data_IF_263330767438
#
_entry.id   IF_263330767438
#
_cell.length_a   1.000
_cell.length_b   1.000
_cell.length_c   1.000
_cell.angle_alpha   90.00
_cell.angle_beta   90.00
_cell.angle_gamma   90.00
#
_symmetry.space_group_name_H-M   'P 1'
#
loop_
_entity.id
_entity.type
_entity.pdbx_description
1 polymer ?
#
# COMPACT_ATOMS: atom_id res chain seq x y z
N UNK A 1 8.06 12.96 -4.12
CA UNK A 1 6.81 12.68 -4.38
C UNK A 1 5.71 12.96 -3.10
N UNK A 2 4.55 13.59 -4.23
CA UNK A 2 3.88 14.20 -2.52
C UNK A 2 2.09 13.68 -3.07
N UNK A 3 1.41 12.37 -2.12
CA UNK A 3 0.31 12.66 -2.79
C UNK A 3 -0.46 13.79 -2.11
N UNK A 4 -1.35 13.83 -2.70
CA UNK A 4 -2.51 14.76 -2.29
C UNK A 4 -4.11 14.73 -2.33
N UNK A 5 -4.42 13.69 -1.28
CA UNK A 5 -6.20 13.28 -0.81
C UNK A 5 -6.91 14.51 -1.18
N UNK A 6 -6.32 15.81 -0.86
CA UNK A 6 -7.50 16.37 -1.66
C UNK A 6 -7.93 16.98 -3.01
N UNK A 7 -7.24 16.76 -3.56
CA UNK A 7 -6.76 17.34 -5.30
C UNK A 7 -6.87 15.94 -6.18
N UNK A 8 -6.98 14.94 -5.53
CA UNK A 8 -6.64 13.57 -6.69
C UNK A 8 -4.98 13.71 -7.36
N UNK A 9 -4.42 13.82 -7.14
CA UNK A 9 -3.20 14.00 -7.47
C UNK A 9 -2.13 13.64 -7.04
N UNK A 10 -1.09 12.82 -7.57
CA UNK A 10 0.54 12.73 -7.15
C UNK A 10 1.40 13.88 -7.84
N UNK A 11 1.79 14.62 -7.36
CA UNK A 11 2.86 15.76 -7.28
C UNK A 11 4.49 14.86 -7.32
N UNK A 12 4.91 15.19 -8.01
CA UNK A 12 6.49 14.35 -8.54
C UNK A 12 7.27 16.13 -8.99
N UNK A 13 8.22 15.85 -7.58
CA UNK A 13 9.54 17.08 -7.80
C UNK A 13 10.67 16.28 -8.08
N UNK A 14 11.56 16.21 -9.54
CA UNK A 14 12.78 15.88 -9.63
C UNK A 14 13.43 16.38 -9.19
N UNK A 15 14.46 15.59 -8.42
CA UNK A 15 16.13 15.83 -7.81
C UNK A 15 16.87 16.42 -8.70
N UNK A 16 17.84 17.21 -8.97
CA UNK A 16 18.51 17.59 -9.50
C UNK A 16 20.22 16.41 -8.94
N UNK A 17 21.22 16.93 -9.72
CA UNK A 17 22.42 15.83 -9.05
C UNK A 17 22.85 16.68 -7.75
N UNK A 18 22.78 17.82 -7.21
CA UNK A 18 23.12 18.17 -6.21
C UNK A 18 21.97 17.80 -4.72
N UNK A 19 21.05 17.09 -5.23
CA UNK A 19 19.69 16.68 -4.57
C UNK A 19 18.95 17.85 -4.09
N UNK A 20 19.10 18.96 -4.87
CA UNK A 20 18.07 19.97 -4.62
C UNK A 20 16.88 19.94 -5.63
N UNK A 21 15.49 20.18 -5.49
CA UNK A 21 14.02 20.54 -5.82
C UNK A 21 14.00 21.17 -7.20
N UNK A 22 14.66 20.65 -8.30
CA UNK A 22 13.94 21.08 -9.86
C UNK A 22 12.52 21.86 -9.72
N UNK A 23 12.68 23.06 -9.75
CA UNK A 23 11.23 23.28 -9.86
C UNK A 23 10.67 23.09 -10.77
N UNK A 24 11.44 23.74 -11.94
CA UNK A 24 10.73 23.43 -13.44
C UNK A 24 10.13 22.41 -14.43
N UNK A 25 11.09 21.39 -13.80
CA UNK A 25 10.77 20.30 -14.25
C UNK A 25 9.77 19.27 -13.16
N UNK A 26 9.34 20.06 -12.01
CA UNK A 26 7.62 19.50 -11.47
C UNK A 26 6.25 19.19 -12.32
N UNK A 27 5.65 18.20 -12.15
CA UNK A 27 4.76 17.38 -12.88
C UNK A 27 3.72 16.91 -12.22
N UNK A 28 2.14 16.73 -12.53
CA UNK A 28 1.25 16.09 -11.46
C UNK A 28 0.92 14.84 -12.48
N UNK A 29 0.84 13.97 -11.77
CA UNK A 29 -0.34 12.48 -12.00
C UNK A 29 -1.25 12.93 -11.91
N UNK A 30 -2.30 13.13 -12.61
CA UNK A 30 -3.84 12.56 -12.36
C UNK A 30 -4.51 11.35 -12.45
N UNK A 31 -5.63 11.32 -11.34
CA UNK A 31 -6.20 10.19 -10.91
C UNK A 31 -7.81 10.11 -11.01
N UNK A 32 -8.32 9.15 -11.02
CA UNK A 32 -9.93 9.42 -11.31
C UNK A 32 -10.22 10.58 -9.56
N UNK A 33 -10.97 11.19 -10.32
CA UNK A 33 -11.94 11.66 -9.13
C UNK A 33 -12.58 11.29 -8.17
N UNK A 34 -12.04 11.33 -6.86
CA UNK A 34 -12.70 10.90 -5.71
C UNK A 34 -11.40 10.02 -5.00
N UNK A 35 -10.65 9.97 -5.36
CA UNK A 35 -9.60 8.70 -5.40
C UNK A 35 -8.84 8.62 -3.71
N UNK A 36 -9.18 10.07 -3.75
CA UNK A 36 -7.73 10.69 -2.04
C UNK A 36 -6.31 9.67 -2.14
N UNK A 37 -5.50 9.53 -3.34
CA UNK A 37 -4.39 9.31 -2.69
C UNK A 37 -3.50 9.63 -1.58
N UNK A 38 -3.09 8.49 -0.99
CA UNK A 38 -2.58 8.26 0.17
C UNK A 38 -0.86 7.88 0.45
N UNK A 39 -0.79 5.92 0.20
CA UNK A 39 0.65 6.18 0.20
C UNK A 39 0.98 4.87 -1.28
N UNK A 40 2.34 5.22 -1.46
CA UNK A 40 2.88 4.52 -2.50
C UNK A 40 3.88 3.74 -2.76
N UNK A 41 3.88 2.69 -3.08
CA UNK A 41 5.14 1.42 -2.96
C UNK A 41 5.64 1.43 -4.51
N UNK A 42 6.77 1.34 -4.83
CA UNK A 42 7.61 0.58 -6.06
C UNK A 42 7.79 -0.70 -5.92
N UNK A 43 7.41 -0.91 -7.46
CA UNK A 43 8.30 -2.15 -7.44
C UNK A 43 10.21 -2.27 -7.44
N UNK A 44 10.96 -3.36 -7.15
CA UNK A 44 12.17 -3.12 -7.06
C UNK A 44 12.90 -2.88 -7.83
N UNK A 45 12.76 -3.13 -9.24
CA UNK A 45 12.97 -2.40 -10.85
C UNK A 45 12.59 -1.00 -10.84
N UNK A 46 11.72 -0.77 -9.75
CA UNK A 46 11.43 0.78 -10.37
C UNK A 46 10.51 1.00 -11.69
N UNK A 47 9.94 -0.05 -12.41
CA UNK A 47 9.55 0.02 -13.31
C UNK A 47 7.85 0.54 -13.34
N UNK A 48 7.34 0.03 -12.04
CA UNK A 48 5.82 0.11 -11.51
C UNK A 48 5.85 0.36 -10.08
N UNK A 49 4.48 1.30 -9.74
CA UNK A 49 4.17 1.67 -8.40
C UNK A 49 2.73 1.17 -8.45
N UNK A 50 2.46 1.16 -6.98
CA UNK A 50 0.82 1.03 -6.53
C UNK A 50 0.82 2.19 -5.31
N UNK A 51 0.27 2.61 -5.10
CA UNK A 51 -0.93 3.25 -4.36
C UNK A 51 -2.19 3.15 -4.05
N UNK A 52 -2.34 3.23 -2.94
CA UNK A 52 -3.45 3.04 -2.09
C UNK A 52 -4.68 4.54 -2.25
N UNK A 53 -5.48 4.30 -2.43
CA UNK A 53 -6.83 5.47 -1.86
C UNK A 53 -7.25 5.32 -1.23
N UNK A 54 -7.51 5.94 -0.19
CA UNK A 54 -7.88 6.42 1.01
C UNK A 54 -9.34 6.46 1.27
N UNK A 55 -9.89 7.24 0.07
CA UNK A 55 -11.25 7.59 -0.61
C UNK A 55 -12.28 6.54 -1.46
N UNK A 56 -10.94 6.27 -2.21
CA UNK A 56 -12.09 5.33 -3.42
C UNK A 56 -11.92 4.17 -2.87
N UNK A 57 -11.08 3.35 -1.69
CA UNK A 57 -10.84 1.89 -1.60
C UNK A 57 -9.63 1.39 -2.26
N UNK A 58 -9.54 2.15 -3.96
CA UNK A 58 -8.91 1.21 -4.69
C UNK A 58 -6.91 0.95 -4.45
N UNK A 59 -6.68 0.37 -5.17
CA UNK A 59 -4.91 0.26 -5.30
C UNK A 59 -5.49 0.96 -6.68
N UNK A 60 -4.32 1.96 -7.29
CA UNK A 60 -3.60 2.36 -8.37
C UNK A 60 -2.49 1.28 -9.22
N UNK A 61 -2.54 1.04 -9.88
CA UNK A 61 -1.20 0.24 -10.33
C UNK A 61 -0.50 1.43 -11.41
N UNK A 62 0.37 1.84 -10.93
CA UNK A 62 1.18 3.06 -12.17
C UNK A 62 2.64 2.31 -13.44
N UNK A 63 2.83 2.27 -14.09
CA UNK A 63 3.86 2.40 -15.09
C UNK A 63 4.82 3.29 -14.70
N UNK A 64 6.17 3.35 -14.61
CA UNK A 64 6.67 4.45 -14.63
C UNK A 64 7.71 4.06 -16.10
N UNK A 65 8.00 5.03 -17.08
CA UNK A 65 8.96 5.14 -18.03
C UNK A 65 10.27 6.05 -18.00
N UNK A 66 10.43 6.39 -16.93
CA UNK A 66 11.60 6.74 -16.46
C UNK A 66 11.46 8.73 -16.94
N UNK A 67 10.36 9.01 -17.32
CA UNK A 67 10.12 9.82 -16.98
C UNK A 67 9.04 10.87 -16.37
N UNK A 68 8.16 9.69 -16.62
CA UNK A 68 6.56 9.87 -16.11
C UNK A 68 5.62 8.39 -15.42
N UNK A 69 4.79 9.08 -14.08
CA UNK A 69 3.89 7.69 -14.03
C UNK A 69 2.54 7.80 -14.92
N UNK A 70 1.87 6.51 -15.07
CA UNK A 70 0.74 6.79 -16.04
C UNK A 70 0.26 5.14 -15.08
N UNK A 71 -1.27 5.83 -14.82
CA UNK A 71 -2.48 4.65 -14.43
C UNK A 71 -2.21 3.48 -15.25
N UNK A 72 -2.13 2.48 -15.00
CA UNK A 72 -2.56 1.37 -15.81
C UNK A 72 -3.79 0.34 -15.29
N UNK A 73 -4.25 0.53 -13.90
CA UNK A 73 -5.30 -0.05 -13.65
C UNK A 73 -5.55 0.55 -12.18
N UNK A 74 -6.95 0.63 -12.02
CA UNK A 74 -7.30 0.60 -10.76
C UNK A 74 -8.43 -0.63 -10.49
N UNK A 75 -7.90 -1.19 -9.22
CA UNK A 75 -8.70 -2.56 -8.81
C UNK A 75 -9.11 -2.20 -7.19
N UNK A 76 -10.24 -2.91 -6.60
CA UNK A 76 -10.84 -2.79 -5.41
C UNK A 76 -9.83 -3.30 -4.51
N UNK A 77 -9.81 -2.87 -3.65
CA UNK A 77 -9.20 -3.13 -1.88
C UNK A 77 -10.00 -3.20 -0.82
N UNK A 78 -11.07 -2.21 -0.88
CA UNK A 78 -12.12 -2.34 0.46
C UNK A 78 -13.50 -2.44 -0.96
N UNK A 79 -14.04 -3.64 -0.57
CA UNK A 79 -15.29 -3.77 -1.26
C UNK A 79 -16.70 -3.58 -0.39
N UNK A 80 -16.37 -2.69 0.92
CA UNK A 80 -17.66 -2.62 1.64
C UNK A 80 -17.98 -0.64 1.53
N UNK A 81 -16.84 0.13 0.61
CA UNK A 81 -16.98 1.37 0.34
C UNK A 81 -17.22 2.01 1.82
N UNK A 82 -15.97 1.85 2.99
CA UNK A 82 -15.59 2.73 3.88
C UNK A 82 -14.83 3.71 4.07
N UNK A 83 -14.51 4.21 2.95
CA UNK A 83 -13.63 5.47 2.70
C UNK A 83 -12.62 5.12 3.36
N UNK A 84 -12.00 4.51 3.91
CA UNK A 84 -10.49 4.45 4.98
C UNK A 84 -9.61 3.52 4.71
N UNK A 85 -9.13 2.97 3.76
CA UNK A 85 -7.84 2.79 3.02
C UNK A 85 -6.66 3.24 3.87
N UNK A 86 -5.45 2.43 4.11
CA UNK A 86 -4.25 2.76 4.84
C UNK A 86 -2.95 3.02 4.19
N UNK A 87 -3.06 1.50 4.28
CA UNK A 87 -1.18 1.19 4.02
C UNK A 87 -1.26 0.13 2.95
N UNK A 88 -0.05 0.49 2.37
CA UNK A 88 0.36 -0.64 1.10
C UNK A 88 1.66 -1.28 1.07
N UNK A 89 2.28 -1.97 1.28
CA UNK A 89 3.28 -2.87 0.29
C UNK A 89 3.47 -3.90 -0.26
N UNK A 90 4.78 -3.63 -1.35
CA UNK A 90 4.47 -5.13 -1.69
C UNK A 90 5.81 -6.23 -0.66
N UNK A 91 5.58 -7.73 -1.30
CA UNK A 91 6.43 -8.51 -0.51
C UNK A 91 7.61 -7.94 -0.53
N UNK A 92 8.83 -8.51 -0.23
CA UNK A 92 10.15 -8.73 -0.08
C UNK A 92 10.64 -9.13 -1.52
N UNK A 93 9.65 -10.54 -2.06
CA UNK A 93 9.95 -11.23 -3.41
C UNK A 93 9.64 -10.55 -4.55
N UNK A 94 8.45 -9.33 -4.46
CA UNK A 94 7.82 -8.79 -5.29
C UNK A 94 6.41 -9.42 -5.54
N UNK A 95 6.11 -10.43 -5.22
CA UNK A 95 5.31 -11.46 -5.82
C UNK A 95 3.58 -10.94 -5.56
N UNK A 96 3.59 -10.46 -4.23
CA UNK A 96 2.03 -9.62 -4.07
C UNK A 96 2.75 -8.59 -2.76
N UNK A 97 1.16 -7.94 -3.49
CA UNK A 97 0.87 -6.48 -2.41
C UNK A 97 -0.20 -6.59 -1.92
N UNK A 98 0.01 -6.04 -0.64
CA UNK A 98 -0.39 -5.89 0.56
C UNK A 98 -1.23 -4.43 0.52
N UNK A 99 -2.66 -4.52 1.16
CA UNK A 99 -3.34 -2.71 1.33
C UNK A 99 -4.39 -3.16 2.52
N UNK A 100 -3.94 -2.01 3.52
CA UNK A 100 -4.72 -2.03 4.53
C UNK A 100 -6.04 -1.42 4.31
N UNK A 101 -7.87 -1.57 5.14
CA UNK A 101 -8.33 -1.28 4.87
C UNK A 101 -9.31 -0.89 6.04
N UNK A 102 -9.65 -0.19 6.91
CA UNK A 102 -10.21 0.42 8.29
C UNK A 102 -12.15 0.32 7.72
N UNK A 103 -12.41 1.11 9.26
CA UNK A 103 -13.65 1.71 9.26
C UNK A 103 -14.89 0.57 9.35
N UNK A 104 -14.90 -0.21 8.73
CA UNK A 104 -15.82 -1.36 8.33
C UNK A 104 -15.48 -2.73 8.21
N UNK A 105 -14.66 -3.09 7.14
CA UNK A 105 -14.05 -4.13 7.20
C UNK A 105 -12.67 -4.26 7.42
N UNK A 106 -12.44 -4.10 9.10
CA UNK A 106 -10.82 -3.91 8.91
C UNK A 106 -10.54 -5.82 8.69
N UNK A 107 -8.90 -4.87 7.88
CA UNK A 107 -8.15 -6.43 6.80
C UNK A 107 -7.34 -5.96 6.02
N UNK A 108 -6.76 -6.71 5.49
CA UNK A 108 -5.33 -6.58 4.48
C UNK A 108 -5.76 -7.47 3.15
N UNK A 109 -5.99 -6.37 2.28
CA UNK A 109 -6.32 -6.89 0.46
C UNK A 109 -4.82 -7.70 0.32
N UNK A 110 -5.19 -8.53 -0.62
CA UNK A 110 -3.88 -9.49 -0.89
C UNK A 110 -4.37 -9.48 -2.20
N UNK A 111 -3.15 -9.22 -3.24
CA UNK A 111 -3.09 -9.20 -4.79
C UNK A 111 -1.81 -9.76 -4.75
N UNK A 112 -2.03 -11.03 -6.15
CA UNK A 112 -0.39 -11.51 -6.67
C UNK A 112 0.01 -9.91 -8.01
N UNK A 113 1.21 -9.95 -8.13
CA UNK A 113 1.62 -9.00 -9.12
C UNK A 113 1.83 -9.72 -10.06
N UNK A 114 1.66 -9.16 -11.19
CA UNK A 114 2.50 -9.47 -12.48
C UNK A 114 3.77 -8.82 -12.87
N UNK A 115 4.64 -9.38 -12.75
CA UNK A 115 5.95 -8.69 -12.89
C UNK A 115 6.28 -8.24 -14.09
N UNK A 116 5.63 -8.71 -15.32
CA UNK A 116 5.85 -8.44 -16.59
C UNK A 116 5.06 -7.05 -17.14
N UNK A 117 4.11 -6.70 -16.43
CA UNK A 117 2.62 -5.87 -16.76
C UNK A 117 2.62 -4.82 -15.45
N UNK A 118 2.98 -5.16 -14.49
CA UNK A 118 2.72 -4.30 -12.99
C UNK A 118 1.07 -4.45 -12.76
N UNK A 119 0.60 -5.74 -13.46
CA UNK A 119 -1.42 -5.62 -13.39
C UNK A 119 -1.26 -6.45 -12.03
N UNK A 120 -2.36 -6.17 -11.02
CA UNK A 120 -2.47 -6.68 -10.09
C UNK A 120 -3.86 -7.78 -9.97
N UNK A 121 -4.17 -9.05 -9.51
CA UNK A 121 -4.95 -9.51 -9.14
C UNK A 121 -5.51 -9.88 -7.63
N UNK A 122 -6.62 -9.48 -7.51
CA UNK A 122 -6.89 -10.03 -5.95
C UNK A 122 -6.60 -10.99 -5.59
N UNK A 123 -6.18 -11.92 -4.47
CA UNK A 123 -5.85 -13.35 -4.39
C UNK A 123 -6.82 -13.53 -2.95
N UNK A 124 -6.92 -12.51 -1.81
CA UNK A 124 -7.44 -13.04 -0.58
C UNK A 124 -7.78 -11.60 -0.12
N UNK A 125 -8.36 -11.77 0.70
CA UNK A 125 -8.39 -10.71 2.15
C UNK A 125 -8.31 -11.14 3.42
N UNK A 126 -7.25 -10.87 4.39
CA UNK A 126 -7.61 -10.93 5.85
C UNK A 126 -7.92 -10.05 6.71
N UNK A 127 -9.06 -10.58 7.64
CA UNK A 127 -9.55 -9.64 8.54
C UNK A 127 -8.62 -9.35 9.46
N UNK A 128 -8.41 -8.48 10.03
CA UNK A 128 -7.77 -7.93 11.53
C UNK A 128 -8.53 -7.59 12.82
N UNK A 129 -7.32 -7.07 13.44
CA UNK A 129 -8.04 -6.06 15.12
C UNK A 129 -8.51 -4.62 14.06
N UNK A 130 -8.87 -4.07 15.03
CA UNK A 130 -9.67 -3.12 14.47
C UNK A 130 -8.76 -1.12 13.97
N UNK A 131 -8.60 -1.20 13.09
CA UNK A 131 -8.28 0.25 12.45
C UNK A 131 -7.35 -0.57 12.05
N UNK A 132 -6.78 -1.35 10.97
CA UNK A 132 -5.11 -1.15 10.52
C UNK A 132 -4.46 -0.46 10.00
N UNK A 133 -4.04 0.95 10.99
CA UNK A 133 -3.73 2.15 10.14
C UNK A 133 -2.14 2.03 9.02
N UNK A 134 -1.43 1.17 9.68
CA UNK A 134 -0.36 0.64 8.84
C UNK A 134 0.34 -1.16 9.63
N UNK A 135 1.26 -1.28 8.74
CA UNK A 135 1.89 -2.58 8.58
C UNK A 135 3.34 -2.50 7.75
N UNK A 136 3.79 -3.95 8.45
CA UNK A 136 5.05 -4.16 7.93
C UNK A 136 5.22 -5.87 7.91
N UNK A 137 6.29 -5.58 6.34
CA UNK A 137 6.89 -7.25 6.10
C UNK A 137 7.78 -7.43 7.06
N UNK A 138 8.15 -8.50 7.30
CA UNK A 138 9.53 -9.01 7.89
C UNK A 138 10.23 -8.79 6.73
N UNK A 139 11.81 -8.44 6.93
CA UNK A 139 12.95 -8.59 5.44
C UNK A 139 13.03 -10.02 4.86
N UNK A 140 12.57 -11.22 5.72
CA UNK A 140 12.59 -12.68 5.25
C UNK A 140 11.51 -13.01 4.37
N UNK A 141 10.40 -12.14 4.78
CA UNK A 141 9.15 -12.17 3.95
C UNK A 141 7.83 -13.35 4.85
N UNK A 142 8.63 -13.56 5.95
CA UNK A 142 7.27 -14.81 6.50
C UNK A 142 6.51 -14.23 7.34
N UNK A 143 6.82 -13.10 7.80
CA UNK A 143 5.45 -12.39 8.78
C UNK A 143 5.02 -11.52 8.22
N UNK A 144 3.62 -10.78 8.20
CA UNK A 144 3.21 -9.34 8.61
C UNK A 144 2.87 -9.38 9.98
N UNK A 145 3.04 -8.12 10.25
CA UNK A 145 3.20 -7.39 11.23
C UNK A 145 1.98 -6.30 11.37
N UNK A 146 0.69 -5.73 11.63
CA UNK A 146 -0.35 -5.23 11.60
C UNK A 146 -0.94 -4.34 12.76
N UNK A 147 -0.59 -2.81 12.55
CA UNK A 147 -0.73 -1.94 14.03
C UNK A 147 -1.84 -1.75 13.86
N UNK A 148 -2.86 -2.44 14.73
CA UNK A 148 -4.47 -2.38 14.89
C UNK A 148 -4.40 -1.06 15.92
N UNK A 149 -4.89 -0.16 15.47
CA UNK A 149 -4.84 1.32 16.50
C UNK A 149 -6.03 1.23 17.91
N UNK A 150 -6.83 0.93 17.16
CA UNK A 150 -8.28 0.89 18.13
C UNK A 150 -8.00 -0.20 18.62
N UNK A 151 -7.73 -1.20 18.60
CA UNK A 151 -7.54 -2.67 18.90
C UNK A 151 -6.45 -2.55 20.54
N UNK A 152 -5.53 -1.40 19.97
CA UNK A 152 -4.43 -1.10 21.21
C UNK A 152 -3.54 -2.76 21.09
N UNK A 153 -3.11 -3.29 19.97
CA UNK A 153 -1.77 -4.12 19.63
C UNK A 153 -1.21 -4.24 18.17
N UNK A 154 -0.25 -5.06 17.94
CA UNK A 154 -0.06 -5.86 16.78
C UNK A 154 -0.37 -6.73 16.89
N UNK A 155 -0.66 -7.39 15.83
CA UNK A 155 -1.11 -8.33 15.38
C UNK A 155 -0.22 -9.21 14.59
N UNK A 156 0.11 -10.92 14.64
CA UNK A 156 1.22 -11.25 13.49
C UNK A 156 0.76 -12.18 12.83
N UNK A 157 0.35 -12.03 11.53
CA UNK A 157 0.13 -12.60 10.81
C UNK A 157 1.07 -13.81 10.04
N UNK A 158 1.01 -15.01 9.98
CA UNK A 158 2.23 -15.73 8.99
C UNK A 158 1.77 -15.46 7.64
N UNK A 159 3.06 -15.45 6.58
CA UNK A 159 2.59 -15.61 5.23
C UNK A 159 3.08 -16.75 4.31
N UNK A 160 2.18 -17.32 3.66
CA UNK A 160 2.58 -18.16 2.54
C UNK A 160 2.97 -17.20 1.46
N UNK A 161 4.54 -17.72 1.28
CA UNK A 161 5.34 -16.98 0.24
C UNK A 161 4.95 -17.44 -1.15
N UNK A 162 4.03 -18.62 -1.33
CA UNK A 162 3.46 -19.40 -2.61
C UNK A 162 2.47 -18.71 -3.47
N UNK A 163 0.97 -18.76 -2.04
CA UNK A 163 0.41 -17.91 -2.39
C UNK A 163 -0.16 -16.32 -2.35
N UNK A 164 0.49 -15.59 -1.05
CA UNK A 164 0.63 -14.58 -0.77
C UNK A 164 -0.53 -14.57 0.56
N UNK A 165 -1.45 -15.74 0.83
CA UNK A 165 -2.35 -15.50 2.05
C UNK A 165 -1.38 -15.58 3.25
N UNK A 166 -2.56 -15.05 4.03
CA UNK A 166 -1.76 -14.81 5.45
C UNK A 166 -2.52 -15.34 6.48
N UNK A 167 -2.34 -15.96 7.35
CA UNK A 167 -2.70 -17.02 8.69
C UNK A 167 -2.62 -16.13 9.76
N UNK A 168 -3.25 -16.30 10.57
CA UNK A 168 -3.51 -15.66 11.93
C UNK A 168 -2.55 -16.58 12.91
N UNK A 169 -1.71 -16.13 13.34
CA UNK A 169 -0.32 -16.97 14.41
C UNK A 169 -1.08 -16.81 15.97
N UNK A 170 -2.39 -16.05 15.95
CA UNK A 170 -2.70 -16.28 17.65
C UNK A 170 -1.74 -15.00 18.45
N UNK A 171 -0.47 -14.84 17.96
CA UNK A 171 0.25 -13.91 18.43
C UNK A 171 0.52 -12.42 18.41
N UNK A 172 0.15 -11.71 19.25
CA UNK A 172 0.25 -10.07 19.42
C UNK A 172 0.69 -9.81 20.37
N UNK A 173 1.49 -8.26 20.40
CA UNK A 173 2.02 -7.08 21.00
C UNK A 173 0.96 -5.98 21.30
N UNK A 174 0.95 -6.22 22.66
CA UNK A 174 0.28 -4.70 23.26
C UNK A 174 0.55 -4.12 23.59
N UNK A 175 0.17 -2.62 22.66
CA UNK A 175 1.15 -1.27 23.00
C UNK A 175 -0.17 -0.50 22.68
N UNK A 176 -0.44 0.47 23.32
CA UNK A 176 -1.36 1.85 23.19
C UNK A 176 -1.58 1.91 21.62
N UNK A 177 -2.41 2.43 20.90
CA UNK A 177 -2.77 3.17 19.33
C UNK A 177 -1.46 2.83 18.64
N UNK A 178 -0.88 1.86 18.34
CA UNK A 178 0.09 1.91 17.62
C UNK A 178 -0.18 2.17 16.15
N UNK A 179 0.46 3.14 15.31
CA UNK A 179 0.40 3.72 14.20
C UNK A 179 1.16 3.32 13.15
N UNK A 180 2.83 3.55 13.76
CA UNK A 180 3.76 3.66 12.43
C UNK A 180 4.30 1.77 13.26
N UNK A 181 4.86 1.38 12.38
CA UNK A 181 5.97 -0.09 12.44
C UNK A 181 7.15 0.74 12.04
N UNK A 182 8.78 -0.01 12.17
CA UNK A 182 9.41 -0.02 11.40
C UNK A 182 11.13 -0.67 11.62
N UNK A 183 11.51 -1.79 11.18
CA UNK A 183 12.45 -2.69 11.33
C UNK A 183 14.16 -1.20 11.81
N UNK A 184 14.68 -1.81 12.40
CA UNK A 184 16.31 -1.33 12.90
C UNK A 184 16.79 -2.00 12.38
#
# INVERSE_FOLDING_TARGET
MANDLGTDKIHVFPLNSEGNLNKENTFDVDLEPGSGPRHICFSKDGRFAYLINEISGKVTALSYDGKGLTPIQYIESDTVNAQGSADIHLSPDGKFLYASNRLKADGIAIFSVDNQNGLLTKVGYQLTGIHPRNFIITPDGHFLLVACRDSNLVQIFARDEKTGLLIDTGKKIETSKPVCLKFM
#
